data_IF_841876498158
#
_entry.id   IF_841876498158
#
_cell.length_a   1.000
_cell.length_b   1.000
_cell.length_c   1.000
_cell.angle_alpha   90.00
_cell.angle_beta   90.00
_cell.angle_gamma   90.00
#
_symmetry.space_group_name_H-M   'P 1'
#
loop_
_entity.id
_entity.type
_entity.pdbx_description
1 polymer ?
#
# COMPACT_ATOMS: atom_id res chain seq x y z
N UNK A 1 -6.64 7.33 10.28
CA UNK A 1 -6.20 8.14 10.19
C UNK A 1 -6.95 9.37 9.06
N UNK A 2 -6.84 10.67 9.35
CA UNK A 2 -7.73 11.70 8.14
C UNK A 2 -7.31 11.20 6.94
N UNK A 3 -8.11 11.31 5.99
CA UNK A 3 -7.95 11.00 4.70
C UNK A 3 -6.95 11.50 3.93
N UNK A 4 -6.76 13.03 4.12
CA UNK A 4 -5.27 13.47 3.75
C UNK A 4 -4.10 12.47 4.35
N UNK A 5 -3.77 11.61 5.08
CA UNK A 5 -2.91 11.12 5.41
C UNK A 5 -2.83 10.46 4.49
N UNK A 6 -3.86 9.40 4.40
CA UNK A 6 -3.55 8.32 3.16
C UNK A 6 -3.18 8.51 1.97
N UNK A 7 -3.62 9.45 1.45
CA UNK A 7 -3.36 10.31 0.13
C UNK A 7 -1.79 10.25 0.18
N UNK A 8 -1.69 11.43 1.01
CA UNK A 8 -0.27 11.77 1.36
C UNK A 8 0.98 10.72 1.07
N UNK A 9 0.19 9.20 1.93
CA UNK A 9 1.12 8.13 1.78
C UNK A 9 1.34 7.30 0.47
N UNK A 10 0.11 7.39 -0.22
CA UNK A 10 0.19 7.12 -1.32
C UNK A 10 0.99 7.73 -2.66
N UNK A 11 1.04 9.04 -2.32
CA UNK A 11 1.89 9.95 -3.00
C UNK A 11 3.16 9.57 -3.22
N UNK A 12 3.95 9.96 -1.83
CA UNK A 12 4.83 9.28 -0.95
C UNK A 12 6.25 7.78 -1.74
N UNK A 13 4.42 6.93 -1.88
CA UNK A 13 5.06 5.43 -2.18
C UNK A 13 5.29 5.37 -3.84
N UNK A 14 4.01 6.29 -4.50
CA UNK A 14 4.01 6.12 -5.87
C UNK A 14 5.68 6.75 -6.15
N UNK A 15 5.76 7.90 -5.48
CA UNK A 15 7.34 9.04 -5.61
C UNK A 15 8.02 7.89 -5.43
N UNK A 16 8.40 7.20 -4.52
CA UNK A 16 9.62 6.31 -3.99
C UNK A 16 9.88 5.15 -4.95
N UNK A 17 8.56 4.74 -5.40
CA UNK A 17 8.49 3.58 -6.42
C UNK A 17 9.14 3.93 -7.94
N UNK A 18 8.41 4.97 -8.42
CA UNK A 18 8.89 5.54 -9.81
C UNK A 18 10.40 5.98 -9.81
N UNK A 19 11.03 7.05 -8.79
CA UNK A 19 12.06 6.78 -8.39
C UNK A 19 13.05 5.64 -8.73
N UNK A 20 12.74 4.75 -8.03
CA UNK A 20 13.75 3.44 -7.85
C UNK A 20 13.39 2.70 -9.70
N UNK A 21 12.53 3.38 -9.89
CA UNK A 21 12.15 2.56 -11.62
C UNK A 21 13.21 3.01 -12.72
N UNK A 22 13.07 4.41 -12.27
CA UNK A 22 13.71 5.52 -12.80
C UNK A 22 15.45 5.49 -13.09
N UNK A 23 15.64 5.52 -11.84
CA UNK A 23 16.99 5.73 -11.68
C UNK A 23 17.85 4.44 -11.47
N UNK A 24 17.47 3.14 -11.15
CA UNK A 24 17.57 1.83 -10.81
C UNK A 24 17.66 1.29 -12.49
N UNK A 25 18.70 0.97 -13.06
CA UNK A 25 18.61 -0.01 -14.66
C UNK A 25 18.42 -1.23 -13.74
N UNK A 26 17.32 -1.71 -14.03
CA UNK A 26 16.87 -3.39 -13.54
C UNK A 26 16.79 -4.33 -15.30
N UNK A 27 16.90 -5.32 -14.74
CA UNK A 27 16.50 -6.42 -15.48
C UNK A 27 14.91 -6.38 -15.83
N UNK A 28 14.21 -6.49 -16.65
CA UNK A 28 13.06 -6.58 -16.66
C UNK A 28 12.54 -7.48 -15.82
N UNK A 29 12.80 -8.83 -15.62
CA UNK A 29 11.76 -9.32 -14.64
C UNK A 29 11.97 -9.08 -12.89
N UNK A 30 12.96 -8.45 -12.92
CA UNK A 30 13.25 -8.09 -11.38
C UNK A 30 12.40 -6.47 -11.32
N UNK A 31 12.06 -5.99 -12.90
CA UNK A 31 11.21 -4.58 -12.64
C UNK A 31 9.66 -4.98 -12.15
N UNK A 32 9.90 -6.10 -12.69
CA UNK A 32 8.15 -7.21 -12.73
C UNK A 32 8.03 -6.97 -11.14
N UNK A 33 8.55 -7.89 -10.47
CA UNK A 33 8.52 -8.73 -9.10
C UNK A 33 8.75 -7.32 -8.33
N UNK A 34 9.22 -6.15 -8.08
CA UNK A 34 9.40 -5.22 -7.42
C UNK A 34 7.78 -4.54 -7.38
N UNK A 35 7.25 -4.35 -9.08
CA UNK A 35 6.42 -3.62 -8.95
C UNK A 35 5.29 -4.41 -8.24
N UNK A 36 5.37 -5.90 -8.64
CA UNK A 36 4.23 -6.25 -8.02
C UNK A 36 3.85 -6.49 -6.18
N UNK A 37 5.26 -6.38 -5.76
CA UNK A 37 5.35 -6.19 -4.11
C UNK A 37 5.21 -5.40 -3.68
N UNK A 38 5.43 -4.01 -4.59
CA UNK A 38 4.97 -2.74 -3.33
C UNK A 38 3.53 -2.77 -3.96
N UNK A 39 2.83 -2.97 -4.90
CA UNK A 39 1.43 -3.01 -4.98
C UNK A 39 0.51 -4.17 -3.97
N UNK A 40 1.28 -5.38 -3.74
CA UNK A 40 0.63 -6.23 -2.64
C UNK A 40 0.62 -5.37 -1.55
N UNK A 41 1.86 -4.97 -0.95
CA UNK A 41 2.02 -4.01 0.42
C UNK A 41 1.58 -3.10 0.29
N UNK A 42 1.22 -2.37 -0.59
CA UNK A 42 0.09 -0.78 -0.74
C UNK A 42 -1.65 -1.35 -0.31
N UNK A 43 -1.70 -2.55 -1.12
CA UNK A 43 -3.20 -3.11 -0.78
C UNK A 43 -3.31 -3.66 0.23
N UNK A 44 -2.94 -4.58 1.21
CA UNK A 44 -2.29 -4.86 2.44
C UNK A 44 -2.31 -3.73 3.44
N UNK A 45 -1.87 -2.88 3.49
CA UNK A 45 -1.73 -1.39 4.03
C UNK A 45 -3.20 -0.40 3.97
N UNK A 46 -4.09 -0.41 2.24
CA UNK A 46 -5.04 0.23 2.41
C UNK A 46 -6.40 -0.70 3.05
N UNK A 47 -6.19 -2.52 2.91
CA UNK A 47 -7.53 -2.67 3.83
C UNK A 47 -6.90 -2.87 5.48
N UNK A 48 -5.91 -2.64 5.90
CA UNK A 48 -5.79 -1.80 7.28
C UNK A 48 -5.65 -0.59 7.54
N UNK A 49 -5.75 0.26 6.81
CA UNK A 49 -6.13 1.67 7.05
C UNK A 49 -7.29 2.42 7.05
N UNK A 50 -8.33 1.05 5.68
CA UNK A 50 -9.80 1.62 5.86
C UNK A 50 -10.33 0.54 7.00
N UNK A 51 -9.80 0.25 7.66
CA UNK A 51 -10.57 -0.28 9.26
C UNK A 51 -11.30 -1.62 9.27
N UNK A 52 -11.19 -2.33 7.34
CA UNK A 52 -12.07 -3.91 7.80
C UNK A 52 -11.73 -4.30 8.73
N UNK A 53 -10.10 -4.59 9.43
CA UNK A 53 -9.76 -4.92 10.17
C UNK A 53 -11.09 -4.37 12.29
N UNK A 54 -10.80 -3.21 11.90
CA UNK A 54 -11.24 -2.44 13.15
C UNK A 54 -12.67 -2.56 13.06
N UNK A 55 -13.78 -2.55 11.72
CA UNK A 55 -15.53 -2.68 11.96
C UNK A 55 -15.17 -4.17 11.79
N UNK A 56 -14.37 -5.55 11.49
CA UNK A 56 -14.71 -6.71 12.17
C UNK A 56 -14.95 -6.90 13.74
N UNK A 57 -13.73 -6.01 14.10
CA UNK A 57 -13.89 -6.15 15.62
C UNK A 57 -14.92 -5.52 16.70
N UNK A 58 -15.33 -4.42 15.88
CA UNK A 58 -16.43 -3.44 16.80
C UNK A 58 -17.64 -4.81 15.91
N UNK A 59 -18.09 -5.31 15.59
CA UNK A 59 -19.02 -6.48 15.00
C UNK A 59 -19.26 -7.63 16.36
N UNK A 60 -19.14 -7.07 17.51
CA UNK A 60 -19.46 -7.87 18.85
C UNK A 60 -20.75 -8.68 18.34
N UNK A 61 -21.09 -9.81 17.58
CA UNK A 61 -22.04 -10.50 18.07
C UNK A 61 -22.18 -11.45 19.62
N UNK A 62 -22.71 -10.94 20.40
CA UNK A 62 -23.31 -11.27 21.26
C UNK A 62 -23.64 -10.11 22.35
N UNK A 63 -24.46 -10.08 22.69
CA UNK A 63 -25.10 -10.21 24.36
C UNK A 63 -25.60 -11.69 24.47
#
# INVERSE_FOLDING_TARGET
MPLIQVLLVLIVVGVLLWLVNTYVPMAGSIKSILNAVVVIVVVIWLLNVFGLMENITRLRVGK
#
